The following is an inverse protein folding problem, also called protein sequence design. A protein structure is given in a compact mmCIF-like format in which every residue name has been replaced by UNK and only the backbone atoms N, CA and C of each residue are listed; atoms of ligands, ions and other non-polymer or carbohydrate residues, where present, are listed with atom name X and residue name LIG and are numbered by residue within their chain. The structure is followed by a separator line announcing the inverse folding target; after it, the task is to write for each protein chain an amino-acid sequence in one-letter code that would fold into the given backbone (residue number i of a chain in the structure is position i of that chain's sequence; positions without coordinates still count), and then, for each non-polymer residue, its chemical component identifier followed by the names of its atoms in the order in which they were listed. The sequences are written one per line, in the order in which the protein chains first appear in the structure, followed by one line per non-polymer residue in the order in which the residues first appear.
data_IF_437562081822
#
_entry.id   IF_437562081822
#
_cell.length_a   1.000
_cell.length_b   1.000
_cell.length_c   1.000
_cell.angle_alpha   90.00
_cell.angle_beta   90.00
_cell.angle_gamma   90.00
#
_symmetry.space_group_name_H-M   'P 1'
#
loop_
_entity.id
_entity.type
_entity.pdbx_description
1 polymer ?
#
# COMPACT_ATOMS: atom_id res chain seq x y z
N UNK A 1 -19.74 -26.69 9.69
CA UNK A 1 -21.18 -26.49 9.20
C UNK A 1 -20.77 -26.67 7.24
N UNK A 2 -21.40 -27.34 7.09
CA UNK A 2 -20.93 -27.16 5.41
C UNK A 2 -21.91 -26.67 4.41
N UNK A 3 -21.80 -25.70 3.45
CA UNK A 3 -22.86 -24.10 3.43
C UNK A 3 -22.80 -24.49 1.42
N UNK A 4 -24.05 -24.78 1.25
CA UNK A 4 -23.92 -25.70 -0.16
C UNK A 4 -24.72 -24.91 -0.41
N UNK A 5 -24.03 -23.73 -2.07
CA UNK A 5 -25.08 -23.20 -2.83
C UNK A 5 -25.39 -23.87 -3.75
N UNK A 6 -27.14 -23.37 -3.61
CA UNK A 6 -27.78 -24.14 -4.67
C UNK A 6 -28.41 -23.87 -5.87
N UNK A 7 -28.25 -22.58 -5.65
CA UNK A 7 -28.34 -21.43 -7.05
C UNK A 7 -27.61 -19.92 -7.15
N UNK A 8 -26.80 -19.97 -8.12
CA UNK A 8 -26.51 -18.63 -8.31
C UNK A 8 -27.10 -17.92 -9.40
N UNK A 9 -27.76 -16.70 -9.41
CA UNK A 9 -28.60 -16.37 -10.79
C UNK A 9 -27.88 -14.86 -10.73
N UNK A 10 -27.47 -14.47 -11.82
CA UNK A 10 -27.13 -13.00 -12.27
C UNK A 10 -28.70 -11.87 -12.48
N UNK A 11 -29.18 -11.17 -11.45
CA UNK A 11 -29.97 -10.48 -11.28
C UNK A 11 -30.30 -9.02 -12.55
N UNK A 12 -29.12 -8.44 -12.18
CA UNK A 12 -28.80 -7.15 -12.98
C UNK A 12 -26.94 -6.63 -12.84
N UNK A 13 -26.99 -5.84 -13.62
CA UNK A 13 -25.54 -5.06 -13.60
C UNK A 13 -26.52 -3.47 -12.39
N UNK A 14 -25.71 -3.50 -11.32
CA UNK A 14 -25.78 -2.79 -10.44
C UNK A 14 -24.77 -2.29 -10.15
N UNK A 15 -24.40 -0.97 -9.32
CA UNK A 15 -23.21 -0.47 -9.01
C UNK A 15 -23.32 -1.20 -7.49
N UNK A 16 -21.45 -1.71 -7.44
CA UNK A 16 -21.27 -2.79 -6.21
C UNK A 16 -20.32 -1.60 -5.29
N UNK A 17 -21.00 -1.50 -3.92
CA UNK A 17 -19.46 -0.83 -3.07
C UNK A 17 -19.26 -2.06 -2.29
N UNK A 18 -18.12 -1.64 -1.54
CA UNK A 18 -16.91 -2.48 -1.17
C UNK A 18 -17.36 -2.09 0.55
N UNK A 19 -17.19 -2.85 1.62
CA UNK A 19 -17.20 -2.71 2.66
C UNK A 19 -16.11 -2.92 3.49
N UNK A 20 -15.96 -2.13 4.45
CA UNK A 20 -14.62 -2.21 5.33
C UNK A 20 -14.55 -2.55 6.52
N UNK A 21 -14.25 -3.75 7.04
CA UNK A 21 -14.08 -4.52 8.05
C UNK A 21 -12.83 -3.92 9.20
N UNK A 22 -12.94 -3.24 9.97
CA UNK A 22 -11.70 -3.16 10.93
C UNK A 22 -11.34 -4.26 11.58
N UNK A 23 -9.99 -4.62 11.99
CA UNK A 23 -9.33 -5.39 12.68
C UNK A 23 -9.69 -7.57 12.28
N UNK A 24 -10.74 -7.41 11.26
CA UNK A 24 -10.85 -8.79 11.12
C UNK A 24 -10.44 -9.17 9.44
N UNK A 25 -10.34 -7.85 8.31
CA UNK A 25 -10.31 -7.88 7.62
C UNK A 25 -11.86 -8.96 6.41
N UNK A 26 -12.40 -9.16 7.22
CA UNK A 26 -13.14 -10.15 7.16
C UNK A 26 -14.51 -9.52 7.24
N UNK A 27 -15.74 -10.28 6.36
CA UNK A 27 -17.20 -9.59 6.74
C UNK A 27 -17.65 -10.54 6.12
N UNK A 28 -19.26 -10.96 6.46
CA UNK A 28 -20.39 -11.68 5.64
C UNK A 28 -21.16 -11.07 5.37
N UNK A 29 -21.05 -11.34 3.99
CA UNK A 29 -21.86 -11.09 2.62
C UNK A 29 -23.00 -12.29 2.22
N UNK A 30 -24.15 -11.92 2.68
CA UNK A 30 -25.22 -13.13 2.51
C UNK A 30 -25.05 -14.88 2.85
N UNK A 31 -24.49 -14.63 4.37
CA UNK A 31 -23.79 -15.76 5.45
C UNK A 31 -22.60 -16.22 5.07
N UNK A 32 -21.85 -15.85 3.77
CA UNK A 32 -20.39 -16.22 3.47
C UNK A 32 -19.12 -14.98 3.82
N UNK A 33 -18.10 -16.24 4.41
CA UNK A 33 -17.38 -15.17 5.10
C UNK A 33 -16.41 -14.52 3.54
N UNK A 34 -16.23 -13.53 3.45
CA UNK A 34 -15.57 -12.84 2.15
C UNK A 34 -14.46 -12.06 3.25
N UNK A 35 -13.37 -11.87 1.99
CA UNK A 35 -12.13 -11.23 3.01
C UNK A 35 -12.20 -10.02 1.58
N UNK A 36 -11.76 -8.72 2.17
CA UNK A 36 -11.15 -7.87 1.19
C UNK A 36 -9.73 -7.58 0.86
N UNK A 37 -9.30 -7.57 -0.68
CA UNK A 37 -8.19 -6.77 -1.17
C UNK A 37 -8.50 -5.70 -1.93
N UNK A 38 -8.26 -4.09 -1.32
CA UNK A 38 -8.64 -3.28 -2.16
C UNK A 38 -7.47 -3.13 -3.29
N UNK A 39 -6.72 -3.37 -3.63
CA UNK A 39 -5.57 -3.28 -4.91
C UNK A 39 -6.31 -4.21 -6.34
N UNK A 40 -6.83 -5.53 -5.60
CA UNK A 40 -6.98 -6.41 -6.47
C UNK A 40 -8.81 -6.24 -7.54
N UNK A 41 -8.42 -5.72 -9.03
CA UNK A 41 -9.54 -5.19 -9.48
C UNK A 41 -9.68 -6.18 -10.68
N UNK A 42 -10.08 -7.69 -10.89
CA UNK A 42 -10.11 -8.08 -11.76
C UNK A 42 -11.39 -9.10 -11.80
N UNK A 43 -11.79 -9.63 -12.53
CA UNK A 43 -12.89 -10.14 -12.96
C UNK A 43 -13.18 -11.61 -13.03
N UNK A 44 -14.14 -12.62 -12.08
CA UNK A 44 -14.59 -13.41 -11.79
C UNK A 44 -15.97 -13.95 -12.24
N UNK A 45 -16.08 -14.65 -13.03
CA UNK A 45 -17.18 -15.39 -13.62
C UNK A 45 -17.17 -16.81 -13.09
N UNK A 46 -18.50 -17.96 -13.88
CA UNK A 46 -18.80 -18.93 -13.64
C UNK A 46 -17.51 -19.81 -13.44
N UNK A 47 -16.66 -19.57 -14.78
CA UNK A 47 -16.05 -20.13 -15.78
C UNK A 47 -14.30 -19.71 -15.27
N UNK A 48 -14.33 -19.06 -14.11
CA UNK A 48 -12.76 -18.05 -14.65
C UNK A 48 -12.80 -17.70 -12.88
N UNK A 49 -11.86 -17.95 -12.56
CA UNK A 49 -11.36 -17.22 -11.02
C UNK A 49 -10.21 -16.36 -10.95
N UNK A 50 -10.06 -15.30 -10.49
CA UNK A 50 -8.84 -14.20 -10.60
C UNK A 50 -7.49 -15.28 -9.90
N UNK A 51 -6.73 -14.87 -10.65
CA UNK A 51 -5.03 -15.19 -10.30
C UNK A 51 -4.51 -13.65 -10.41
N UNK A 52 -4.00 -13.91 -9.35
CA UNK A 52 -2.67 -12.25 -9.91
C UNK A 52 -1.53 -12.55 -8.62
N UNK A 53 -0.08 -12.50 -9.59
CA UNK A 53 0.88 -12.72 -8.69
C UNK A 53 1.34 -10.89 -8.62
N UNK A 54 1.97 -10.77 -7.09
CA UNK A 54 2.46 -9.72 -7.08
C UNK A 54 3.89 -9.31 -6.32
N UNK A 55 3.95 -8.53 -6.88
CA UNK A 55 5.89 -8.22 -6.18
C UNK A 55 5.73 -6.56 -5.96
N UNK A 56 6.85 -5.92 -5.25
CA UNK A 56 6.47 -4.40 -4.79
C UNK A 56 8.35 -4.32 -5.07
N UNK A 57 8.35 -3.25 -5.26
CA UNK A 57 9.78 -1.99 -5.67
C UNK A 57 9.57 -1.57 -4.48
N UNK A 58 10.88 -1.79 -3.61
CA UNK A 58 11.38 -0.70 -2.60
C UNK A 58 12.39 0.92 -3.28
N UNK A 59 11.11 1.64 -3.53
CA UNK A 59 10.96 3.11 -3.34
C UNK A 59 12.71 4.09 -2.82
N UNK A 60 12.54 3.46 -1.45
CA UNK A 60 13.98 3.95 -1.15
C UNK A 60 15.50 3.34 -2.32
N UNK A 61 15.51 2.70 -3.12
CA UNK A 61 16.21 2.39 -3.70
C UNK A 61 15.87 2.50 -5.37
N UNK A 62 15.37 3.44 -5.37
CA UNK A 62 14.41 4.16 -6.66
C UNK A 62 15.56 4.85 -7.98
N UNK A 63 16.52 5.26 -7.09
CA UNK A 63 17.38 5.97 -7.59
C UNK A 63 18.31 4.86 -8.38
N UNK A 64 18.57 4.35 -8.15
CA UNK A 64 19.33 2.87 -8.31
C UNK A 64 18.88 1.68 -9.29
N UNK A 65 17.36 1.95 -9.38
CA UNK A 65 17.15 0.87 -10.34
C UNK A 65 15.87 1.73 -11.53
N UNK A 66 15.53 3.03 -11.36
CA UNK A 66 14.42 3.77 -12.04
C UNK A 66 15.28 3.43 -13.65
N UNK A 67 16.48 3.64 -14.03
CA UNK A 67 17.51 3.71 -14.95
C UNK A 67 17.97 2.55 -15.47
N UNK A 68 17.28 1.70 -14.61
CA UNK A 68 17.59 0.26 -14.90
C UNK A 68 16.87 -0.74 -15.40
N UNK A 69 16.99 -1.56 -16.00
CA UNK A 69 15.69 -2.85 -16.73
C UNK A 69 15.19 -3.93 -15.77
N UNK A 70 15.56 -3.32 -14.06
CA UNK A 70 15.05 -4.19 -12.97
C UNK A 70 13.97 -4.20 -13.29
N UNK A 71 12.88 -3.48 -13.53
CA UNK A 71 11.34 -3.56 -13.40
C UNK A 71 11.15 -4.35 -14.48
N UNK A 72 11.50 -4.12 -15.72
CA UNK A 72 10.85 -5.03 -17.02
C UNK A 72 11.35 -6.31 -16.35
N UNK A 73 12.78 -6.72 -15.76
CA UNK A 73 12.65 -8.08 -15.19
C UNK A 73 11.95 -8.68 -14.70
N UNK A 74 11.08 -7.75 -13.01
CA UNK A 74 10.37 -7.88 -12.48
C UNK A 74 9.04 -8.61 -13.05
N UNK A 75 8.69 -7.84 -14.48
CA UNK A 75 7.36 -8.33 -15.21
C UNK A 75 8.02 -9.59 -15.86
N UNK A 76 8.79 -10.15 -16.01
CA UNK A 76 9.53 -10.90 -17.10
C UNK A 76 9.22 -12.39 -15.49
N UNK A 77 9.99 -11.72 -14.55
CA UNK A 77 9.81 -13.21 -13.34
C UNK A 77 8.81 -13.33 -12.96
N UNK A 78 7.58 -12.21 -12.79
CA UNK A 78 6.04 -12.38 -12.37
C UNK A 78 5.41 -13.65 -13.41
N UNK A 79 5.64 -12.87 -14.67
CA UNK A 79 4.94 -13.71 -15.32
C UNK A 79 5.83 -15.08 -15.88
N UNK A 80 6.95 -15.61 -15.79
CA UNK A 80 7.48 -16.70 -15.40
C UNK A 80 7.08 -17.25 -14.20
N UNK A 81 6.44 -16.72 -12.77
CA UNK A 81 5.86 -17.72 -11.86
C UNK A 81 4.07 -17.91 -12.37
N UNK A 82 3.89 -16.75 -13.34
CA UNK A 82 2.42 -17.58 -13.78
C UNK A 82 2.33 -18.55 -14.58
N UNK A 83 3.50 -18.56 -15.29
CA UNK A 83 3.68 -20.07 -16.19
C UNK A 83 3.91 -21.25 -15.20
N UNK A 84 4.68 -21.29 -14.07
CA UNK A 84 4.89 -21.83 -13.18
C UNK A 84 3.26 -22.88 -12.50
N UNK A 85 2.67 -21.89 -12.45
CA UNK A 85 1.43 -21.78 -11.69
C UNK A 85 0.41 -22.34 -12.90
N UNK A 86 0.03 -22.01 -13.65
CA UNK A 86 -0.50 -22.79 -15.32
C UNK A 86 -0.20 -23.88 -15.12
N UNK A 87 1.42 -24.14 -15.19
CA UNK A 87 1.60 -25.94 -15.56
C UNK A 87 1.84 -26.75 -14.44
N UNK A 88 1.52 -26.53 -13.17
CA UNK A 88 2.16 -26.88 -11.76
C UNK A 88 0.43 -27.38 -11.63
N UNK A 89 -0.80 -26.18 -12.31
CA UNK A 89 -2.04 -26.52 -11.77
C UNK A 89 -3.18 -27.26 -12.69
N UNK A 90 -2.38 -27.68 -13.64
CA UNK A 90 -2.88 -28.76 -15.11
C UNK A 90 -3.34 -30.30 -14.12
N UNK A 91 -4.57 -30.38 -14.45
CA UNK A 91 -5.30 -31.96 -13.81
C UNK A 91 -5.40 -31.50 -12.32
N UNK A 92 -4.83 -30.47 -11.78
CA UNK A 92 -5.32 -30.25 -10.01
C UNK A 92 -6.97 -30.17 -9.75
N UNK A 93 -7.61 -31.09 -8.86
CA UNK A 93 -8.93 -30.73 -9.18
C UNK A 93 -9.21 -29.10 -8.53
N UNK A 94 -10.49 -29.10 -8.41
CA UNK A 94 -10.34 -27.56 -7.84
C UNK A 94 -9.89 -26.03 -8.93
N UNK A 95 -8.95 -26.43 -9.40
CA UNK A 95 -7.91 -25.59 -10.43
C UNK A 95 -8.49 -25.32 -11.35
N UNK A 96 -9.19 -25.73 -12.29
CA UNK A 96 -9.55 -25.39 -13.50
C UNK A 96 -10.11 -23.70 -13.52
N UNK A 97 -10.83 -23.12 -12.93
CA UNK A 97 -11.12 -22.08 -13.06
C UNK A 97 -9.94 -20.70 -12.97
N UNK A 98 -9.47 -21.10 -12.01
CA UNK A 98 -7.75 -20.35 -11.56
C UNK A 98 -7.08 -20.60 -12.82
N UNK A 99 -6.86 -21.13 -13.15
CA UNK A 99 -5.91 -22.02 -14.06
C UNK A 99 -6.23 -21.41 -15.73
N UNK A 100 -7.88 -21.49 -15.98
CA UNK A 100 -8.32 -20.77 -17.13
C UNK A 100 -8.16 -19.40 -17.13
N UNK A 101 -8.55 -18.59 -15.98
CA UNK A 101 -8.18 -17.38 -15.89
C UNK A 101 -6.65 -16.98 -16.20
N UNK A 102 -5.95 -17.68 -15.78
CA UNK A 102 -4.44 -17.83 -15.33
C UNK A 102 -3.91 -17.78 -16.77
N UNK A 103 -4.45 -18.79 -17.93
CA UNK A 103 -3.84 -18.97 -19.12
C UNK A 103 -4.51 -17.53 -20.15
N UNK A 104 -5.98 -16.98 -20.23
CA UNK A 104 -6.37 -16.06 -20.47
C UNK A 104 -6.10 -14.97 -20.44
N UNK A 105 -5.59 -14.53 -19.21
CA UNK A 105 -5.26 -13.09 -18.94
C UNK A 105 -4.09 -12.55 -18.57
N UNK A 106 -3.33 -13.54 -17.80
CA UNK A 106 -1.88 -13.44 -16.95
C UNK A 106 -1.65 -12.24 -16.45
N UNK A 107 -2.66 -11.98 -15.37
CA UNK A 107 -3.02 -10.39 -14.46
C UNK A 107 -1.74 -10.76 -13.92
N UNK A 108 -0.50 -9.22 -13.76
CA UNK A 108 -0.16 -9.45 -12.95
C UNK A 108 -0.06 -8.20 -11.86
N UNK A 109 0.78 -7.82 -10.67
CA UNK A 109 0.50 -6.79 -9.95
C UNK A 109 1.94 -6.26 -9.74
N UNK A 110 2.58 -5.32 -10.05
CA UNK A 110 3.82 -4.72 -10.15
C UNK A 110 3.22 -3.25 -8.46
N UNK A 111 3.83 -3.62 -7.75
CA UNK A 111 3.39 -2.47 -6.81
C UNK A 111 4.83 -1.65 -6.42
N UNK A 112 4.65 -0.61 -4.96
CA UNK A 112 5.26 -0.06 -4.75
C UNK A 112 5.58 -0.06 -3.16
N UNK A 113 6.72 -0.07 -2.36
CA UNK A 113 6.79 0.40 -0.62
C UNK A 113 7.74 1.01 -0.48
N UNK A 114 8.25 1.48 0.73
CA UNK A 114 8.68 2.63 1.09
C UNK A 114 8.72 3.89 0.33
N UNK A 115 7.40 4.21 0.17
CA UNK A 115 6.94 6.14 -0.34
C UNK A 115 7.27 6.64 0.73
N UNK A 116 7.20 6.21 2.19
CA UNK A 116 7.81 8.22 2.71
C UNK A 116 8.91 7.74 3.22
N UNK A 117 9.37 6.82 3.46
CA UNK A 117 10.66 6.39 3.97
C UNK A 117 11.65 7.20 2.35
N UNK A 118 11.65 6.87 1.24
CA UNK A 118 12.22 7.51 0.00
C UNK A 118 11.81 9.50 0.23
N UNK A 119 10.78 9.75 0.31
CA UNK A 119 10.44 11.25 0.73
C UNK A 119 11.74 11.50 1.87
N UNK A 120 11.12 11.35 3.18
CA UNK A 120 12.66 11.08 3.79
C UNK A 120 13.91 11.68 3.69
N UNK A 121 14.61 10.37 2.85
CA UNK A 121 16.03 10.14 2.58
C UNK A 121 16.31 11.85 1.61
N UNK A 122 15.10 12.06 0.69
CA UNK A 122 15.12 13.81 -0.02
C UNK A 122 14.91 15.00 1.20
N UNK A 123 14.75 14.55 2.27
CA UNK A 123 14.39 15.69 2.99
C UNK A 123 12.72 16.36 2.35
N UNK A 124 11.88 15.37 1.69
CA UNK A 124 10.62 16.44 1.36
C UNK A 124 9.55 15.81 2.24
N UNK A 125 8.56 16.87 2.67
CA UNK A 125 7.68 16.67 3.48
C UNK A 125 6.50 16.13 2.45
N UNK A 126 5.62 15.09 3.32
CA UNK A 126 4.83 14.46 2.26
C UNK A 126 4.13 15.34 1.10
N UNK A 127 3.29 16.63 2.17
CA UNK A 127 2.50 17.27 1.41
C UNK A 127 3.27 18.64 0.68
N UNK A 128 4.67 18.26 0.05
CA UNK A 128 4.91 19.06 -1.08
C UNK A 128 4.65 18.89 -2.09
N UNK A 129 4.87 19.95 -3.17
CA UNK A 129 4.59 19.93 -4.78
C UNK A 129 5.56 18.97 -5.39
N UNK A 130 6.69 19.30 -4.68
CA UNK A 130 7.74 18.19 -4.87
C UNK A 130 7.80 16.79 -4.69
N UNK A 131 7.20 16.57 -3.68
CA UNK A 131 6.69 14.92 -3.51
C UNK A 131 5.34 14.06 -4.37
N UNK A 132 4.45 15.26 -4.66
CA UNK A 132 3.28 15.27 -5.90
C UNK A 132 4.02 14.89 -7.17
N UNK A 133 5.13 15.75 -7.64
CA UNK A 133 6.32 15.99 -8.59
C UNK A 133 6.58 14.33 -8.81
N UNK A 134 7.49 13.35 -7.67
CA UNK A 134 8.14 12.47 -7.43
C UNK A 134 6.84 11.35 -7.72
N UNK A 135 5.68 11.49 -7.03
CA UNK A 135 4.66 10.63 -7.32
C UNK A 135 4.32 10.38 -8.49
N UNK A 136 4.50 11.05 -9.47
CA UNK A 136 3.89 11.31 -10.73
C UNK A 136 4.38 10.49 -11.63
N UNK A 137 5.98 11.19 -11.47
CA UNK A 137 7.40 10.81 -12.19
C UNK A 137 7.95 9.00 -12.05
N UNK A 138 7.51 8.34 -10.87
CA UNK A 138 7.48 7.22 -10.28
C UNK A 138 6.54 6.45 -11.11
N UNK A 139 5.06 6.46 -10.78
CA UNK A 139 4.75 5.80 -11.26
C UNK A 139 3.66 5.44 -12.69
N UNK A 140 4.26 7.27 -13.39
CA UNK A 140 4.72 7.35 -14.73
C UNK A 140 6.03 6.04 -15.39
N UNK A 141 6.76 6.73 -14.85
CA UNK A 141 7.97 5.41 -15.38
C UNK A 141 7.57 4.08 -15.02
N UNK A 142 7.19 3.72 -13.44
CA UNK A 142 6.75 2.41 -13.50
C UNK A 142 5.54 1.93 -14.81
N UNK A 143 4.75 2.59 -14.80
CA UNK A 143 3.87 2.39 -16.07
C UNK A 143 4.30 1.97 -17.69
N UNK A 144 5.58 2.98 -17.75
CA UNK A 144 6.09 2.68 -19.06
C UNK A 144 6.98 1.66 -19.44
N UNK A 145 7.84 0.79 -17.98
CA UNK A 145 8.63 0.22 -18.48
C UNK A 145 7.53 -1.24 -18.29
N UNK A 146 6.43 -1.30 -17.55
CA UNK A 146 5.78 -2.22 -17.19
C UNK A 146 5.00 -2.57 -18.75
N UNK A 147 4.92 -1.41 -19.65
CA UNK A 147 3.92 -1.64 -20.74
C UNK A 147 4.93 -2.24 -21.75
N UNK A 148 5.98 -1.44 -21.59
CA UNK A 148 7.75 -1.99 -22.39
C UNK A 148 7.43 -3.65 -22.47
N UNK A 149 7.64 -3.79 -21.36
CA UNK A 149 7.94 -5.52 -20.55
C UNK A 149 7.06 -6.25 -21.06
N UNK A 150 5.44 -6.14 -20.94
CA UNK A 150 4.56 -6.58 -21.37
C UNK A 150 4.22 -6.93 -22.82
N UNK A 151 5.03 -5.91 -23.44
CA UNK A 151 4.54 -5.59 -25.29
C UNK A 151 5.98 -6.90 -25.77
N UNK A 152 7.22 -6.86 -24.78
CA UNK A 152 8.28 -7.47 -25.43
C UNK A 152 7.84 -8.94 -25.20
N UNK A 153 7.22 -9.34 -23.90
CA UNK A 153 6.80 -10.63 -23.25
C UNK A 153 5.81 -11.22 -24.60
N UNK A 154 4.49 -10.19 -25.27
CA UNK A 154 3.80 -10.44 -25.64
C UNK A 154 4.80 -11.58 -27.81
N UNK A 155 5.95 -10.15 -27.88
CA UNK A 155 6.27 -10.93 -29.26
C UNK A 155 7.48 -11.90 -29.41
N UNK A 156 7.67 -12.36 -27.74
CA UNK A 156 8.86 -13.32 -27.31
C UNK A 156 7.75 -14.54 -27.54
N UNK A 157 6.69 -14.50 -26.52
CA UNK A 157 5.52 -15.84 -26.11
C UNK A 157 4.11 -15.94 -26.38
N UNK A 158 3.79 -14.92 -27.40
CA UNK A 158 2.87 -14.49 -28.20
C UNK A 158 1.85 -13.85 -26.97
N UNK A 159 0.86 -13.48 -27.63
CA UNK A 159 -0.92 -12.71 -26.71
C UNK A 159 -1.50 -14.09 -26.31
N UNK A 160 -2.40 -14.10 -25.15
CA UNK A 160 -3.02 -14.93 -24.82
C UNK A 160 -4.48 -14.46 -25.05
N UNK A 161 -5.14 -15.85 -25.88
CA UNK A 161 -6.52 -15.40 -26.63
C UNK A 161 -7.42 -14.54 -26.23
N UNK A 162 -7.31 -14.15 -25.17
CA UNK A 162 -8.51 -12.62 -24.87
C UNK A 162 -7.40 -11.65 -24.54
N UNK A 163 -6.33 -11.61 -25.12
CA UNK A 163 -5.10 -10.37 -25.83
C UNK A 163 -5.03 -10.05 -26.62
N UNK A 164 -5.02 -10.82 -27.45
CA UNK A 164 -5.43 -11.15 -29.03
C UNK A 164 -5.53 -9.42 -29.58
N UNK A 165 -4.37 -9.13 -30.27
CA UNK A 165 -4.47 -7.67 -31.27
C UNK A 165 -4.14 -6.37 -29.97
N UNK A 166 -4.56 -6.84 -28.99
CA UNK A 166 -3.36 -6.23 -27.88
C UNK A 166 -2.34 -5.64 -27.86
N UNK A 167 -1.37 -6.30 -28.17
CA UNK A 167 -0.09 -6.56 -28.62
C UNK A 167 0.16 -6.33 -26.88
N UNK A 168 -0.13 -7.12 -26.17
CA UNK A 168 0.52 -7.61 -24.78
C UNK A 168 0.54 -8.22 -24.37
N UNK A 169 0.86 -9.43 -23.08
CA UNK A 169 0.88 -10.30 -22.56
C UNK A 169 0.10 -10.73 -21.52
N UNK A 170 -0.19 -9.94 -20.71
CA UNK A 170 -0.75 -9.06 -19.29
C UNK A 170 -1.90 -8.82 -19.52
N UNK A 171 -2.77 -9.13 -19.08
CA UNK A 171 -4.06 -8.16 -19.00
C UNK A 171 -4.12 -6.99 -17.82
N UNK A 172 -3.23 -7.27 -16.88
CA UNK A 172 -2.76 -5.95 -15.66
C UNK A 172 -1.35 -6.30 -15.27
N UNK A 173 -0.55 -5.37 -15.26
CA UNK A 173 0.27 -4.97 -14.40
C UNK A 173 0.70 -4.42 -13.31
N UNK A 174 0.25 -3.49 -12.61
CA UNK A 174 0.28 -2.54 -11.99
C UNK A 174 -0.86 -2.95 -10.91
N UNK A 175 -0.53 -3.03 -9.23
CA UNK A 175 -1.53 -2.92 -8.29
C UNK A 175 -0.52 -2.28 -7.00
N UNK A 176 -1.21 -1.95 -6.45
CA UNK A 176 -0.20 -1.83 -5.28
C UNK A 176 -0.85 -2.19 -3.58
N UNK A 177 -0.34 -3.24 -3.59
CA UNK A 177 -0.12 -4.13 -2.05
C UNK A 177 0.47 -3.34 -0.63
N UNK A 178 -0.62 -3.65 0.61
CA UNK A 178 -0.12 -2.89 1.77
C UNK A 178 0.88 -3.27 2.39
N UNK A 179 1.59 -4.18 1.70
CA UNK A 179 3.28 -4.96 2.10
C UNK A 179 3.88 -4.30 3.67
N UNK A 180 2.91 -4.77 4.29
CA UNK A 180 3.49 -4.44 5.84
C UNK A 180 4.64 -5.19 6.12
N UNK A 181 4.44 -6.24 6.17
CA UNK A 181 5.52 -7.55 6.14
C UNK A 181 6.62 -6.86 5.15
N UNK A 182 6.89 -7.31 3.76
CA UNK A 182 7.50 -7.00 3.13
C UNK A 182 8.37 -6.28 3.29
N UNK A 183 8.26 -4.48 3.99
CA UNK A 183 8.20 -3.48 4.35
C UNK A 183 9.51 -3.53 5.28
N UNK A 184 9.24 -4.61 6.19
CA UNK A 184 10.07 -5.56 7.33
C UNK A 184 11.68 -5.97 6.34
N UNK A 185 10.93 -6.93 5.67
CA UNK A 185 12.40 -7.69 5.58
C UNK A 185 12.84 -6.57 4.55
N UNK A 186 12.50 -5.59 3.48
CA UNK A 186 13.38 -5.34 2.71
C UNK A 186 13.99 -3.61 3.24
N UNK A 187 14.52 -3.83 4.45
CA UNK A 187 14.91 -2.50 5.66
C UNK A 187 14.31 -1.87 6.16
N UNK A 188 12.95 -2.26 6.36
CA UNK A 188 12.50 -1.37 7.37
C UNK A 188 11.95 -0.36 7.60
N UNK A 189 11.75 -0.01 6.22
CA UNK A 189 11.01 0.85 5.56
C UNK A 189 9.50 1.04 5.80
N UNK A 190 8.97 2.33 5.02
CA UNK A 190 7.66 2.34 5.16
C UNK A 190 6.60 1.66 4.57
N UNK A 191 5.63 1.12 4.48
CA UNK A 191 4.89 0.13 4.13
C UNK A 191 4.03 0.93 2.78
N UNK A 192 4.13 0.01 1.54
CA UNK A 192 3.73 0.51 0.85
C UNK A 192 3.62 2.27 0.04
N UNK A 193 2.87 2.73 -0.11
CA UNK A 193 2.71 4.62 -0.34
C UNK A 193 2.27 5.05 0.85
N UNK A 194 2.14 4.43 2.36
CA UNK A 194 1.83 5.35 3.36
C UNK A 194 3.04 5.97 4.00
N UNK A 195 2.24 7.03 4.72
CA UNK A 195 3.28 7.42 5.87
C UNK A 195 3.69 6.58 7.02
N UNK A 196 4.45 7.02 7.59
CA UNK A 196 5.18 6.06 8.86
C UNK A 196 4.17 6.49 10.15
N UNK A 197 3.57 5.30 11.32
CA UNK A 197 2.67 6.03 12.11
C UNK A 197 3.35 6.48 13.26
N UNK A 198 4.64 6.38 13.47
CA UNK A 198 5.67 6.79 14.28
C UNK A 198 7.12 7.14 13.75
N UNK A 199 7.50 7.90 14.21
CA UNK A 199 8.90 7.75 13.70
C UNK A 199 10.20 6.94 15.05
N UNK A 200 9.56 6.56 15.77
CA UNK A 200 10.48 5.47 17.07
C UNK A 200 9.12 4.49 17.43
N UNK A 201 9.31 3.59 17.66
CA UNK A 201 8.40 2.52 18.31
C UNK A 201 9.36 1.19 19.05
N UNK A 202 8.85 0.30 19.71
CA UNK A 202 8.87 -1.07 20.02
C UNK A 202 8.18 -1.97 19.64
N UNK A 203 8.26 -2.88 18.82
CA UNK A 203 7.80 -4.45 18.49
C UNK A 203 8.35 -5.14 19.12
N UNK A 204 6.86 -5.77 19.95
CA UNK A 204 7.20 -7.17 20.46
C UNK A 204 6.75 -8.27 19.25
N UNK A 205 7.79 -9.07 19.28
CA UNK A 205 7.65 -10.56 18.51
C UNK A 205 8.67 -11.82 18.75
N UNK A 206 7.96 -12.89 18.60
CA UNK A 206 7.89 -13.98 19.25
C UNK A 206 8.93 -14.07 19.73
N UNK A 207 10.16 -13.34 19.40
CA UNK A 207 11.82 -13.58 19.34
C UNK A 207 12.10 -12.37 19.71
N UNK A 208 12.09 -11.73 20.34
CA UNK A 208 12.29 -10.41 21.37
C UNK A 208 11.67 -9.08 21.26
N UNK A 209 11.98 -8.34 21.43
CA UNK A 209 11.64 -6.98 21.38
C UNK A 209 12.88 -6.25 20.69
N UNK A 210 11.99 -5.70 19.33
CA UNK A 210 12.95 -4.98 18.50
C UNK A 210 12.55 -3.33 18.55
N UNK A 211 13.36 -2.74 18.36
CA UNK A 211 13.52 -1.24 18.27
C UNK A 211 13.59 -0.82 16.83
N UNK A 212 12.49 0.40 16.69
CA UNK A 212 13.04 1.00 15.24
C UNK A 212 13.04 2.31 15.56
N UNK A 213 13.68 3.08 15.18
CA UNK A 213 14.01 4.09 15.23
C UNK A 213 14.56 4.82 13.70
N UNK A 214 13.77 5.95 13.21
CA UNK A 214 13.72 6.11 11.84
C UNK A 214 15.21 6.89 11.22
N UNK A 215 15.46 5.80 10.37
CA UNK A 215 17.02 6.52 9.96
C UNK A 215 17.05 7.98 9.39
N UNK A 216 16.37 8.48 9.14
CA UNK A 216 16.28 9.55 8.16
C UNK A 216 16.16 10.71 9.28
N UNK A 217 15.39 10.59 10.40
CA UNK A 217 15.91 11.23 11.75
C UNK A 217 16.64 11.27 12.58
N UNK A 218 17.18 9.74 12.97
CA UNK A 218 18.48 9.56 13.01
C UNK A 218 19.45 10.65 12.84
N UNK A 219 19.69 10.74 11.39
CA UNK A 219 20.56 11.57 10.38
C UNK A 219 20.40 12.88 11.03
N UNK A 220 19.09 13.07 10.72
CA UNK A 220 19.10 15.24 11.63
C UNK A 220 19.57 15.23 12.67
N UNK A 221 18.76 14.11 13.84
CA UNK A 221 19.44 14.48 15.35
C UNK A 221 20.56 14.25 15.63
N UNK A 222 21.72 13.58 14.75
CA UNK A 222 22.90 13.66 14.88
C UNK A 222 23.42 14.78 14.28
N UNK A 223 23.33 15.51 13.21
CA UNK A 223 23.54 16.63 12.89
C UNK A 223 22.97 17.83 14.04
N UNK A 224 22.75 17.68 14.90
CA UNK A 224 22.30 18.67 15.71
C UNK A 224 22.61 18.58 16.90
N UNK A 225 23.52 17.59 17.10
CA UNK A 225 23.84 16.64 18.41
C UNK A 225 23.07 16.49 19.29
N UNK A 226 21.29 15.91 18.77
CA UNK A 226 20.39 15.70 19.70
C UNK A 226 19.95 13.72 19.74
N UNK A 227 20.93 13.02 18.86
CA UNK A 227 20.86 11.49 18.67
C UNK A 227 21.00 11.53 20.32
N UNK A 228 19.68 11.10 21.44
CA UNK A 228 20.31 10.50 22.85
C UNK A 228 19.31 10.05 23.14
N UNK A 229 19.40 9.16 24.18
CA UNK A 229 18.17 8.28 24.81
C UNK A 229 16.88 9.38 25.43
N UNK A 230 17.03 10.20 25.80
CA UNK A 230 16.54 11.41 26.11
C UNK A 230 15.25 11.52 24.72
N UNK A 231 16.22 12.27 23.99
CA UNK A 231 15.45 12.80 23.06
C UNK A 231 14.37 11.93 22.19
N UNK A 232 14.83 10.58 22.19
CA UNK A 232 14.08 9.39 21.55
C UNK A 232 12.91 9.20 22.85
N UNK A 233 13.05 8.96 24.00
CA UNK A 233 11.93 9.01 24.84
C UNK A 233 11.01 9.81 24.62
N UNK A 234 11.26 11.30 24.66
CA UNK A 234 10.72 12.40 24.84
C UNK A 234 9.86 12.11 22.85
N UNK A 235 10.42 11.85 22.07
CA UNK A 235 9.77 11.50 21.01
C UNK A 235 8.75 10.34 21.12
N UNK A 236 9.09 9.17 21.74
CA UNK A 236 7.67 7.91 22.11
C UNK A 236 7.12 8.24 23.03
N UNK A 237 7.03 9.41 23.52
CA UNK A 237 5.92 9.48 25.22
C UNK A 237 4.97 10.14 23.75
N UNK A 238 5.54 11.24 22.73
CA UNK A 238 4.75 12.06 21.83
C UNK A 238 3.98 11.15 20.96
N UNK A 239 4.15 9.64 20.80
CA UNK A 239 3.69 9.10 19.87
C UNK A 239 4.45 8.66 18.69
N UNK A 240 5.71 9.27 18.47
CA UNK A 240 6.16 9.07 17.92
C UNK A 240 6.65 10.83 16.90
N UNK A 241 5.55 11.34 17.14
CA UNK A 241 6.19 12.72 16.76
C UNK A 241 7.00 13.51 16.99
N UNK A 242 7.55 14.55 16.12
CA UNK A 242 8.39 15.62 16.31
C UNK A 242 7.90 16.83 16.52
N UNK A 243 6.74 17.29 16.13
CA UNK A 243 6.16 18.46 16.07
C UNK A 243 6.50 19.37 17.15
N UNK A 244 6.34 18.71 18.50
CA UNK A 244 6.41 19.46 20.17
C UNK A 244 8.03 19.93 20.14
N UNK A 245 8.48 19.24 19.00
CA UNK A 245 10.75 19.87 19.23
C UNK A 245 10.56 21.03 18.82
N UNK A 246 11.05 21.89 19.70
CA UNK A 246 11.69 23.17 19.44
C UNK A 246 12.83 23.61 18.63
N UNK A 247 13.66 22.41 18.76
CA UNK A 247 15.13 22.67 17.86
C UNK A 247 15.26 22.16 16.79
N UNK A 248 13.61 21.74 16.03
CA UNK A 248 13.71 21.15 14.61
C UNK A 248 13.18 22.43 14.28
N UNK A 249 13.55 22.81 12.63
CA UNK A 249 12.48 24.08 11.71
C UNK A 249 11.22 23.33 11.74
N UNK A 250 10.45 24.11 10.85
CA UNK A 250 9.03 24.17 11.15
C UNK A 250 9.24 22.51 9.58
N UNK A 251 10.24 23.45 8.60
CA UNK A 251 10.22 21.92 7.13
C UNK A 251 10.67 20.88 7.84
N UNK A 252 11.88 20.89 8.80
CA UNK A 252 12.31 19.67 9.43
C UNK A 252 11.52 18.81 9.98
N UNK A 253 10.32 19.41 10.67
CA UNK A 253 9.08 18.66 11.53
C UNK A 253 8.24 18.30 9.93
N UNK A 254 7.78 19.20 9.02
CA UNK A 254 7.21 18.62 8.00
C UNK A 254 7.41 17.43 7.70
N UNK A 255 8.39 17.04 7.29
CA UNK A 255 9.65 15.89 6.40
C UNK A 255 9.32 14.55 7.59
N UNK A 256 9.37 14.79 8.87
CA UNK A 256 8.95 13.56 9.47
C UNK A 256 7.00 13.91 10.56
N UNK A 257 6.36 14.47 10.10
CA UNK A 257 5.16 14.14 10.26
C UNK A 257 4.77 12.63 10.24
N UNK A 258 3.94 11.99 11.32
CA UNK A 258 3.39 10.95 11.37
C UNK A 258 2.26 10.69 10.37
N UNK A 259 1.56 9.42 10.31
CA UNK A 259 0.43 9.15 9.22
C UNK A 259 -0.44 10.27 9.69
N UNK A 260 -0.53 10.19 11.05
CA UNK A 260 -1.86 11.30 11.80
C UNK A 260 -2.29 12.20 11.50
N UNK A 261 -0.71 12.78 11.16
CA UNK A 261 -0.21 14.49 10.83
C UNK A 261 -0.58 14.87 10.12
N UNK A 262 -0.24 14.02 8.91
CA UNK A 262 -0.91 14.03 7.40
C UNK A 262 -2.32 14.36 7.22
N UNK A 263 -2.70 15.73 6.62
CA UNK A 263 -4.11 16.10 6.49
C UNK A 263 -4.29 15.14 5.04
N UNK A 264 -5.26 14.29 5.71
CA UNK A 264 -5.73 12.58 4.72
C UNK A 264 -6.61 13.07 3.57
N UNK A 265 -6.90 14.24 3.01
CA UNK A 265 -6.89 15.07 1.88
C UNK A 265 -5.47 14.90 0.62
N UNK A 266 -4.23 14.56 1.67
CA UNK A 266 -2.99 14.73 0.71
C UNK A 266 -2.76 13.39 0.27
N UNK A 267 -3.11 12.35 1.32
CA UNK A 267 -3.04 10.61 0.95
C UNK A 267 -4.05 10.66 -0.11
N UNK A 268 -4.89 10.94 -0.06
CA UNK A 268 -5.94 10.84 -1.48
C UNK A 268 -5.89 11.75 -2.47
N UNK A 269 -5.25 12.99 -2.51
CA UNK A 269 -4.35 13.74 -4.04
C UNK A 269 -3.55 12.85 -4.27
N UNK A 270 -2.23 12.64 -3.95
CA UNK A 270 -1.37 11.08 -4.28
C UNK A 270 -1.83 10.19 -4.62
N UNK A 271 -2.86 9.48 -4.30
CA UNK A 271 -3.34 8.33 -4.59
C UNK A 271 -4.17 8.59 -6.02
N UNK A 272 -5.00 9.70 -6.15
CA UNK A 272 -5.96 10.14 -7.51
C UNK A 272 -4.48 10.46 -8.28
N UNK A 273 -3.44 10.87 -8.41
CA UNK A 273 -2.33 11.49 -9.20
C UNK A 273 -1.52 10.38 -9.86
N UNK A 274 -1.53 9.36 -9.00
CA UNK A 274 -0.54 8.08 -9.45
C UNK A 274 -2.08 6.59 -10.06
N UNK A 275 -3.30 7.08 -9.94
CA UNK A 275 -4.35 5.90 -9.95
C UNK A 275 -4.47 5.86 -11.49
N UNK A 276 -4.21 7.06 -12.09
CA UNK A 276 -4.13 7.05 -13.59
C UNK A 276 -2.97 5.82 -14.01
N UNK A 277 -2.25 5.98 -13.84
CA UNK A 277 -0.65 5.43 -14.31
C UNK A 277 -1.28 3.63 -13.49
N UNK A 278 -1.82 3.26 -12.90
CA UNK A 278 -2.39 2.09 -12.04
C UNK A 278 -3.47 1.26 -12.68
N UNK A 279 -3.34 -0.09 -13.28
CA UNK A 279 -4.33 -0.51 -14.19
C UNK A 279 -5.69 -1.28 -12.96
N UNK A 280 -4.94 -2.20 -12.12
CA UNK A 280 -5.47 -2.51 -11.20
C UNK A 280 -5.90 -1.40 -10.26
N UNK A 281 -5.87 -1.65 -8.62
CA UNK A 281 -6.30 -0.84 -7.40
C UNK A 281 -5.06 -0.59 -6.33
N UNK A 282 -5.28 0.33 -5.61
CA UNK A 282 -4.24 0.67 -4.44
C UNK A 282 -4.81 0.35 -3.25
N UNK A 283 -4.18 -0.59 -2.02
CA UNK A 283 -4.48 -0.44 -0.81
C UNK A 283 -3.90 0.62 -0.07
N UNK A 284 -5.33 1.77 -0.31
CA UNK A 284 -5.17 2.97 0.34
C UNK A 284 -5.47 3.32 1.57
N UNK A 285 -4.85 3.28 2.84
CA UNK A 285 -5.50 3.35 4.25
C UNK A 285 -5.74 4.54 4.51
N UNK A 286 -6.40 5.03 5.39
CA UNK A 286 -6.69 6.32 5.84
C UNK A 286 -6.74 6.44 7.31
N UNK A 287 -6.00 7.74 7.74
CA UNK A 287 -5.94 7.85 9.36
C UNK A 287 -7.25 8.77 9.73
N UNK A 288 -8.22 8.11 10.71
CA UNK A 288 -9.22 8.66 11.14
C UNK A 288 -9.37 9.39 12.67
N UNK A 289 -9.09 10.54 12.77
CA UNK A 289 -8.96 10.73 14.27
C UNK A 289 -9.89 10.23 14.56
N UNK A 290 -9.69 10.08 16.31
CA UNK A 290 -10.58 9.13 17.07
C UNK A 290 -11.70 9.76 17.50
N UNK A 291 -11.70 11.33 17.36
CA UNK A 291 -13.11 12.44 17.32
C UNK A 291 -13.91 13.06 16.32
N UNK A 292 -13.39 12.19 14.94
CA UNK A 292 -13.59 12.31 13.45
C UNK A 292 -15.45 12.21 14.07
N UNK A 293 -16.20 13.22 13.21
CA UNK A 293 -17.46 13.41 13.42
C UNK A 293 -18.08 12.21 11.68
N UNK A 294 -18.77 11.87 12.00
CA UNK A 294 -19.82 11.06 11.13
C UNK A 294 -19.33 11.51 9.37
N UNK A 295 -20.15 13.14 9.56
CA UNK A 295 -19.46 13.95 8.40
C UNK A 295 -18.34 14.15 7.34
N UNK A 296 -17.15 14.23 8.58
CA UNK A 296 -16.08 14.50 8.20
C UNK A 296 -15.12 13.57 7.23
N UNK A 297 -15.98 11.90 7.87
CA UNK A 297 -15.63 10.82 7.22
C UNK A 297 -16.07 10.86 6.37
N UNK A 298 -17.38 11.11 6.01
CA UNK A 298 -18.60 11.27 4.64
C UNK A 298 -17.47 11.80 3.78
N UNK A 299 -17.13 13.00 4.18
CA UNK A 299 -16.53 14.06 3.48
C UNK A 299 -15.57 13.50 2.70
N UNK A 300 -14.38 12.79 3.22
CA UNK A 300 -13.30 12.30 2.97
C UNK A 300 -13.16 11.20 2.26
N UNK A 301 -14.48 10.12 1.96
CA UNK A 301 -14.87 9.57 1.35
C UNK A 301 -15.42 9.88 -0.15
N UNK A 302 -16.64 10.70 -0.05
CA UNK A 302 -16.99 11.40 -1.10
C UNK A 302 -15.71 12.48 -2.11
N UNK A 303 -14.81 12.60 -1.48
CA UNK A 303 -13.60 13.47 -2.02
C UNK A 303 -12.74 12.48 -2.72
N UNK A 304 -12.26 11.43 -2.07
CA UNK A 304 -11.69 10.32 -2.92
C UNK A 304 -12.26 9.42 -4.31
N UNK A 305 -13.57 9.51 -4.16
CA UNK A 305 -14.02 8.79 -5.01
C UNK A 305 -14.22 10.31 -5.95
N UNK A 306 -15.22 11.52 -5.79
CA UNK A 306 -14.88 12.62 -6.90
C UNK A 306 -13.39 12.35 -7.38
N UNK A 307 -12.55 12.47 -6.40
CA UNK A 307 -10.60 12.07 -7.11
C UNK A 307 -10.35 11.24 -8.03
N UNK A 308 -11.21 10.23 -8.38
CA UNK A 308 -11.32 9.48 -8.95
C UNK A 308 -10.46 7.90 -8.48
N UNK A 309 -10.19 8.02 -7.61
CA UNK A 309 -9.46 6.82 -6.62
C UNK A 309 -10.41 5.27 -6.67
N UNK A 310 -10.41 4.39 -7.63
CA UNK A 310 -11.00 3.58 -7.70
C UNK A 310 -11.29 2.72 -6.28
N UNK A 311 -11.10 2.62 -5.24
CA UNK A 311 -11.09 2.35 -3.87
C UNK A 311 -10.40 2.62 -2.52
N UNK A 312 -10.99 1.89 -1.12
CA UNK A 312 -10.14 2.59 -0.17
C UNK A 312 -10.12 1.38 0.66
N UNK A 313 -8.88 1.16 1.11
CA UNK A 313 -8.71 0.02 2.38
C UNK A 313 -9.15 0.10 3.62
N UNK A 314 -8.91 0.12 4.92
CA UNK A 314 -8.75 0.74 6.07
C UNK A 314 -8.70 1.73 6.97
N UNK A 315 -9.49 2.08 7.24
CA UNK A 315 -9.81 3.48 8.21
C UNK A 315 -9.16 2.86 9.28
N UNK A 316 -7.97 3.61 9.82
CA UNK A 316 -7.44 3.37 10.93
C UNK A 316 -7.82 4.70 11.91
N UNK A 317 -7.66 4.33 13.13
CA UNK A 317 -8.01 5.08 14.08
C UNK A 317 -6.53 4.98 15.03
N UNK A 318 -6.60 6.07 15.74
CA UNK A 318 -5.45 5.84 17.12
C UNK A 318 -6.86 5.09 18.54
N UNK A 319 -5.82 4.41 19.62
CA UNK A 319 -6.67 3.71 20.33
C UNK A 319 -6.81 4.59 21.18
N UNK A 320 -7.94 5.07 21.62
CA UNK A 320 -8.20 5.95 23.36
C UNK A 320 -7.64 5.51 24.21
N UNK A 321 -7.69 4.30 24.32
CA UNK A 321 -7.08 3.57 25.81
C UNK A 321 -5.32 3.70 25.75
N UNK A 322 -4.93 4.06 24.09
CA UNK A 322 -3.23 4.45 24.38
C UNK A 322 -3.22 6.17 24.30
N UNK A 323 -4.10 6.74 23.11
CA UNK A 323 -3.99 7.81 23.65
C UNK A 323 -3.96 8.23 25.37
N UNK A 324 -4.74 7.91 26.18
CA UNK A 324 -4.71 8.32 27.79
C UNK A 324 -3.80 7.32 28.25
N UNK A 325 -3.08 6.41 28.09
CA UNK A 325 -1.79 5.82 28.65
C UNK A 325 -0.73 6.81 28.46
N UNK A 326 -0.54 7.54 27.13
CA UNK A 326 0.51 7.93 26.93
C UNK A 326 0.31 9.58 27.57
N UNK A 327 -1.12 10.34 27.56
CA UNK A 327 -1.39 11.51 28.24
C UNK A 327 -1.30 11.42 30.18
N UNK A 328 -1.10 9.97 30.81
CA UNK A 328 -0.74 9.48 32.02
C UNK A 328 0.69 9.70 31.97
N UNK A 329 1.45 9.12 30.98
CA UNK A 329 3.03 9.13 31.25
C UNK A 329 3.11 10.78 30.94
N UNK A 330 2.91 11.20 30.32
CA UNK A 330 3.51 12.96 29.70
C UNK A 330 3.16 13.49 31.41
N UNK A 331 1.98 13.34 32.20
CA UNK A 331 1.58 14.17 33.22
C UNK A 331 2.57 13.56 34.07
N UNK A 332 2.86 12.61 34.48
CA UNK A 332 3.85 11.88 35.71
C UNK A 332 5.31 12.48 35.30
N UNK A 333 5.72 12.72 34.28
CA UNK A 333 7.49 13.19 33.81
C UNK A 333 7.19 14.97 33.95
N UNK A 334 5.87 15.80 34.32
CA UNK A 334 5.86 16.55 34.59
C UNK A 334 6.07 17.18 36.45
N UNK A 335 5.34 16.20 37.11
CA UNK A 335 5.83 16.58 38.53
C UNK A 335 7.03 15.68 39.29
N UNK A 336 7.89 15.25 38.52
CA UNK A 336 9.49 14.88 38.96
C UNK A 336 11.02 15.48 37.92
#
# INVERSE_FOLDING_TARGET
MAITIKKITLDKEVDVFDITVPETETFFANGIAVHNCNEIYLSTCKDESFVCNLSSINLERWDDLKDTDAIETLVYFLDSVMTEFIDKTEGMAHMDAPRRFAINQRALGVGVLGWHSYLQSKSLAFESMQAKMENIDIFKTLREKCDSATAQLAQIYGEPELLKGYARRNATTIAVAPTTSSSFILGQVSPSIEPLNSNYFVKDLAKGKFTYKNPYLTKLLKSKALDNTETWRDILIHGGSVQHMTALSDEEKAVFKTFGEIPQKEIVIQAAQRQRYIDQGQSLNLMIAPKAKPKEVNELMIFAWESGVKGLYYQRSANPAQELARSIMTCSTCEA
#
